data_IF_687304426809
#
_entry.id   IF_687304426809
#
_cell.length_a   1.000
_cell.length_b   1.000
_cell.length_c   1.000
_cell.angle_alpha   90.00
_cell.angle_beta   90.00
_cell.angle_gamma   90.00
#
_symmetry.space_group_name_H-M   'P 1'
#
loop_
_entity.id
_entity.type
_entity.pdbx_description
1 polymer ?
#
# COMPACT_ATOMS: atom_id res chain seq x y z
N UNK A 1 2.55 18.17 24.84
CA UNK A 1 0.77 17.79 24.14
C UNK A 1 1.34 16.97 23.48
N UNK A 2 0.07 15.63 22.96
CA UNK A 2 0.14 15.02 21.97
C UNK A 2 -0.29 15.44 20.43
N UNK A 3 0.30 15.73 19.68
CA UNK A 3 -0.32 15.75 18.51
C UNK A 3 -1.38 15.18 17.79
N UNK A 4 -2.30 15.51 17.88
CA UNK A 4 -3.54 15.19 17.73
C UNK A 4 -3.97 14.75 15.94
N UNK A 5 -3.13 15.99 15.50
CA UNK A 5 -3.34 15.32 14.14
C UNK A 5 -2.68 13.75 13.92
N UNK A 6 -1.47 13.27 14.49
CA UNK A 6 -0.84 12.25 14.18
C UNK A 6 -1.48 11.22 15.17
N UNK A 7 -2.03 11.69 15.93
CA UNK A 7 -2.80 10.70 17.07
C UNK A 7 -3.99 10.09 15.95
N UNK A 8 -4.88 10.85 15.05
CA UNK A 8 -5.79 10.71 14.34
C UNK A 8 -5.73 9.37 13.23
N UNK A 9 -3.80 9.64 12.73
CA UNK A 9 -4.03 8.89 11.69
C UNK A 9 -4.04 6.77 11.58
N UNK A 10 -4.01 6.57 10.10
CA UNK A 10 -3.98 5.04 10.55
C UNK A 10 -3.19 4.38 9.85
N UNK A 11 -2.26 4.16 10.08
CA UNK A 11 -0.80 3.35 9.00
C UNK A 11 -1.05 1.94 9.46
N UNK A 12 -0.97 1.63 8.27
CA UNK A 12 -0.68 -0.23 8.35
C UNK A 12 0.37 -0.20 7.78
N UNK A 13 0.98 -1.81 8.15
CA UNK A 13 2.26 -2.15 7.33
C UNK A 13 2.42 -4.11 7.87
N UNK A 14 2.59 -4.54 6.90
CA UNK A 14 2.80 -6.07 7.36
C UNK A 14 4.26 -6.42 7.25
N UNK A 15 4.77 -7.06 8.05
CA UNK A 15 5.37 -8.39 8.16
C UNK A 15 5.82 -9.83 8.39
N UNK A 16 7.06 -10.38 8.33
CA UNK A 16 7.45 -11.46 8.80
C UNK A 16 8.18 -11.87 9.54
N UNK A 17 8.11 -13.05 10.67
CA UNK A 17 9.21 -13.63 11.77
C UNK A 17 9.75 -14.78 11.31
N UNK A 18 10.68 -14.79 10.87
CA UNK A 18 11.22 -16.42 10.14
C UNK A 18 11.12 -17.26 11.66
N UNK A 19 11.04 -18.85 11.04
CA UNK A 19 10.27 -19.82 11.91
C UNK A 19 11.58 -20.31 12.02
N UNK A 20 11.54 -21.19 12.75
CA UNK A 20 12.84 -22.44 13.04
C UNK A 20 12.23 -23.56 12.38
N UNK A 21 12.65 -23.48 10.99
CA UNK A 21 12.12 -24.81 10.07
C UNK A 21 13.21 -25.59 9.39
N UNK A 22 13.46 -26.44 8.92
CA UNK A 22 13.99 -27.07 8.24
C UNK A 22 13.97 -26.76 6.77
N UNK A 23 13.33 -25.61 6.28
CA UNK A 23 13.32 -25.27 4.71
C UNK A 23 14.08 -23.94 4.60
N UNK A 24 14.58 -23.28 6.47
CA UNK A 24 15.26 -21.88 6.62
C UNK A 24 16.53 -22.52 6.38
N UNK A 25 16.71 -23.85 6.60
CA UNK A 25 18.41 -24.13 7.23
C UNK A 25 18.69 -24.04 5.31
N UNK A 26 20.28 -23.32 4.99
CA UNK A 26 20.69 -22.96 3.82
C UNK A 26 21.36 -24.04 3.52
N UNK A 27 21.51 -25.44 3.79
CA UNK A 27 22.04 -26.64 3.39
C UNK A 27 20.73 -27.03 2.35
N UNK A 28 19.06 -26.97 2.74
CA UNK A 28 17.92 -27.32 2.29
C UNK A 28 17.96 -26.73 0.56
N UNK A 29 18.02 -25.47 0.99
CA UNK A 29 18.08 -24.88 -0.58
C UNK A 29 19.19 -25.12 -1.66
N UNK A 30 20.41 -24.70 -0.65
CA UNK A 30 21.65 -25.21 -1.18
C UNK A 30 21.45 -26.74 -2.38
N UNK A 31 21.03 -27.70 -1.33
CA UNK A 31 20.49 -29.25 -2.30
C UNK A 31 19.67 -28.92 -3.48
N UNK A 32 18.48 -28.69 -3.16
CA UNK A 32 17.85 -27.98 -4.34
C UNK A 32 18.72 -27.43 -5.49
N UNK A 33 18.87 -26.29 -5.18
CA UNK A 33 19.99 -25.25 -6.12
C UNK A 33 21.08 -26.56 -6.93
N UNK A 34 21.71 -27.30 -5.96
CA UNK A 34 22.58 -27.92 -6.71
C UNK A 34 21.80 -29.15 -7.40
N UNK A 35 21.16 -30.08 -7.33
CA UNK A 35 20.18 -30.57 -8.23
C UNK A 35 19.82 -29.85 -9.80
N UNK A 36 19.09 -28.69 -9.42
CA UNK A 36 18.74 -28.07 -10.22
C UNK A 36 19.94 -27.73 -11.16
N UNK A 37 21.25 -27.26 -10.89
CA UNK A 37 22.42 -27.31 -11.53
C UNK A 37 22.97 -28.09 -12.65
N UNK A 38 22.76 -29.62 -12.17
CA UNK A 38 23.23 -30.94 -12.07
C UNK A 38 22.35 -31.47 -13.63
N UNK A 39 21.09 -31.06 -13.50
CA UNK A 39 19.96 -30.91 -14.28
C UNK A 39 20.14 -30.15 -15.88
N UNK A 40 19.82 -28.33 -15.56
CA UNK A 40 20.22 -28.05 -16.50
C UNK A 40 21.13 -28.20 -17.58
N UNK A 41 22.64 -28.16 -16.41
CA UNK A 41 24.05 -29.22 -17.44
C UNK A 41 23.48 -29.99 -18.84
N UNK A 42 22.69 -30.91 -17.50
CA UNK A 42 22.49 -32.33 -17.88
C UNK A 42 21.71 -32.18 -19.36
N UNK A 43 20.61 -31.18 -19.32
CA UNK A 43 19.43 -30.80 -20.43
C UNK A 43 20.17 -29.80 -21.30
N UNK A 44 21.45 -29.33 -21.75
CA UNK A 44 21.77 -28.33 -22.04
C UNK A 44 21.16 -26.68 -22.43
N UNK A 45 20.82 -26.58 -21.28
CA UNK A 45 19.72 -25.43 -20.68
C UNK A 45 20.52 -23.91 -21.03
N UNK A 46 20.41 -22.93 -22.13
CA UNK A 46 20.94 -21.78 -21.85
C UNK A 46 21.08 -20.85 -20.67
N UNK A 47 21.88 -19.90 -21.34
CA UNK A 47 22.15 -19.21 -20.14
C UNK A 47 21.35 -18.14 -19.43
N UNK A 48 20.25 -18.62 -20.21
CA UNK A 48 19.13 -17.68 -19.38
C UNK A 48 18.11 -18.23 -18.12
N UNK A 49 18.33 -19.57 -18.43
CA UNK A 49 17.97 -20.31 -16.87
C UNK A 49 18.90 -20.35 -15.90
N UNK A 50 17.85 -19.17 -14.32
CA UNK A 50 18.33 -19.34 -13.27
C UNK A 50 18.18 -20.50 -12.21
N UNK A 51 19.10 -21.28 -11.69
CA UNK A 51 18.87 -22.17 -11.00
C UNK A 51 18.48 -21.58 -9.42
N UNK A 52 19.04 -20.70 -9.19
CA UNK A 52 18.71 -19.89 -8.00
C UNK A 52 16.77 -19.68 -7.81
N UNK A 53 16.56 -18.92 -9.03
CA UNK A 53 14.88 -18.63 -9.18
C UNK A 53 14.21 -19.97 -9.34
N UNK A 54 14.76 -21.06 -9.51
CA UNK A 54 14.02 -22.08 -10.05
C UNK A 54 13.82 -23.05 -8.70
N UNK A 55 14.87 -23.27 -8.17
CA UNK A 55 14.69 -23.64 -6.52
C UNK A 55 13.72 -22.99 -5.55
N UNK A 56 13.80 -21.28 -5.75
CA UNK A 56 12.93 -20.86 -4.80
C UNK A 56 11.38 -21.04 -5.35
N UNK A 57 10.92 -21.79 -6.41
CA UNK A 57 10.00 -21.19 -7.78
C UNK A 57 9.57 -22.89 -6.96
N UNK A 58 10.46 -23.89 -6.98
CA UNK A 58 10.27 -25.77 -6.69
C UNK A 58 10.07 -26.04 -5.07
N UNK A 59 10.13 -24.52 -4.38
CA UNK A 59 10.30 -25.18 -2.81
C UNK A 59 8.70 -24.85 -2.45
N UNK A 60 8.46 -25.71 -1.28
CA UNK A 60 6.81 -25.72 -0.95
C UNK A 60 6.16 -24.32 -0.48
N UNK A 61 5.14 -24.22 -1.12
CA UNK A 61 4.93 -22.54 -0.50
C UNK A 61 4.35 -22.46 1.27
N UNK A 62 4.72 -23.27 2.28
CA UNK A 62 4.51 -23.46 3.77
C UNK A 62 5.35 -24.33 4.00
N UNK A 63 6.13 -24.59 5.40
CA UNK A 63 6.77 -25.45 5.61
C UNK A 63 5.95 -26.92 6.20
N UNK A 64 6.84 -28.00 6.05
CA UNK A 64 6.39 -29.22 6.75
C UNK A 64 5.78 -29.23 8.14
N UNK A 65 6.07 -28.59 9.21
CA UNK A 65 6.22 -28.78 10.39
C UNK A 65 4.78 -27.24 10.78
N UNK A 66 4.30 -26.62 10.36
CA UNK A 66 3.09 -25.70 10.34
C UNK A 66 2.93 -25.06 8.81
N UNK A 67 1.53 -25.19 8.12
CA UNK A 67 0.90 -24.53 7.59
C UNK A 67 0.85 -23.21 7.32
N UNK A 68 1.05 -22.53 8.15
CA UNK A 68 0.81 -20.84 8.91
C UNK A 68 2.68 -20.01 8.58
N UNK A 69 3.26 -21.20 8.77
CA UNK A 69 5.03 -21.14 7.98
C UNK A 69 4.53 -20.73 6.89
N UNK A 70 4.49 -19.83 6.01
CA UNK A 70 4.65 -19.37 4.82
C UNK A 70 5.81 -19.11 4.01
N UNK A 71 6.47 -19.16 2.72
CA UNK A 71 7.67 -18.90 1.87
C UNK A 71 7.17 -17.54 1.85
N UNK A 72 7.88 -16.28 2.56
CA UNK A 72 7.95 -14.47 2.11
C UNK A 72 9.71 -14.57 2.10
N UNK A 73 9.17 -13.00 1.19
CA UNK A 73 10.40 -12.32 1.12
C UNK A 73 10.49 -11.32 1.95
N UNK A 74 11.77 -11.66 3.12
CA UNK A 74 11.83 -10.48 4.35
C UNK A 74 12.96 -9.99 4.50
N UNK A 75 13.30 -8.86 4.44
CA UNK A 75 14.78 -8.18 4.60
C UNK A 75 15.73 -8.30 4.00
N UNK A 76 15.11 -8.30 2.59
CA UNK A 76 16.21 -8.62 1.44
C UNK A 76 16.03 -10.51 0.75
N UNK A 77 15.66 -11.51 1.48
CA UNK A 77 15.78 -12.40 1.21
C UNK A 77 14.41 -13.30 1.26
N UNK A 78 14.63 -14.46 0.45
CA UNK A 78 13.26 -15.62 0.96
C UNK A 78 13.75 -16.18 2.20
N UNK A 79 12.70 -16.39 2.67
CA UNK A 79 12.52 -17.38 4.39
C UNK A 79 11.63 -17.91 4.15
N UNK A 80 11.36 -18.74 5.41
CA UNK A 80 9.50 -19.19 6.08
C UNK A 80 9.68 -18.71 6.80
N UNK A 81 8.50 -17.98 7.04
CA UNK A 81 8.00 -17.46 8.14
C UNK A 81 6.85 -17.11 8.21
N UNK A 82 6.15 -16.47 9.89
CA UNK A 82 4.96 -16.24 10.51
C UNK A 82 4.86 -14.63 9.65
N UNK A 83 3.26 -14.35 9.09
CA UNK A 83 3.26 -13.42 8.53
C UNK A 83 2.34 -12.92 9.63
N UNK A 84 2.37 -11.14 9.70
CA UNK A 84 1.53 -10.09 10.20
C UNK A 84 1.63 -9.09 10.48
N UNK A 85 0.52 -8.32 10.72
CA UNK A 85 0.33 -6.74 9.90
C UNK A 85 0.49 -5.93 11.62
N UNK A 86 0.62 -5.05 11.57
CA UNK A 86 0.37 -3.91 12.76
C UNK A 86 -0.85 -2.41 12.00
N UNK A 87 -1.24 -2.34 12.78
CA UNK A 87 -1.82 -0.78 12.56
C UNK A 87 -1.09 0.11 13.96
N UNK A 88 -0.76 1.14 13.26
CA UNK A 88 -0.42 2.32 14.36
C UNK A 88 -1.17 3.44 13.98
N UNK A 89 -0.68 4.15 15.17
CA UNK A 89 -1.32 5.78 14.82
C UNK A 89 0.11 7.06 14.06
N UNK A 90 0.18 7.98 13.93
CA UNK A 90 0.87 8.44 13.55
C UNK A 90 2.57 9.13 13.93
N UNK A 91 2.27 8.59 15.55
CA UNK A 91 3.70 8.64 16.87
C UNK A 91 4.23 7.43 16.40
N UNK A 92 3.55 6.46 15.97
CA UNK A 92 3.97 5.23 16.19
C UNK A 92 3.37 3.78 16.81
N UNK A 93 2.68 4.46 17.69
CA UNK A 93 1.79 3.93 18.65
C UNK A 93 0.94 2.72 18.16
N UNK A 94 1.18 1.38 18.39
CA UNK A 94 0.33 -0.12 17.98
C UNK A 94 -0.95 0.08 18.44
N UNK A 95 -2.02 -0.06 17.57
CA UNK A 95 -3.40 -0.47 18.10
C UNK A 95 -3.98 -1.14 17.32
N UNK A 96 -3.20 -2.06 16.66
CA UNK A 96 -3.64 -3.24 16.10
C UNK A 96 -2.48 -4.31 15.57
N UNK A 97 -2.64 -5.78 16.33
CA UNK A 97 -1.63 -7.03 15.46
C UNK A 97 -2.83 -7.72 15.08
N UNK A 98 -2.71 -8.03 14.08
CA UNK A 98 -3.26 -8.98 12.97
C UNK A 98 -2.61 -10.06 12.83
N UNK A 99 -2.56 -11.50 13.66
CA UNK A 99 -1.87 -12.46 13.05
C UNK A 99 -1.97 -13.69 11.94
N UNK A 100 -1.55 -13.73 11.11
CA UNK A 100 -2.14 -14.15 9.62
C UNK A 100 -2.55 -15.66 9.79
N UNK A 101 -2.86 -16.49 10.40
CA UNK A 101 -2.84 -17.47 10.98
C UNK A 101 -4.14 -18.39 10.18
N UNK A 102 -4.31 -19.28 10.60
CA UNK A 102 -5.84 -20.29 10.28
C UNK A 102 -6.77 -19.94 10.82
N UNK A 103 -6.61 -19.13 12.19
CA UNK A 103 -7.81 -18.45 12.79
C UNK A 103 -8.72 -17.25 12.11
N UNK A 104 -7.26 -16.57 11.65
CA UNK A 104 -7.64 -15.07 11.21
C UNK A 104 -8.25 -15.25 9.51
N UNK A 105 -7.99 -16.48 9.25
CA UNK A 105 -8.83 -16.82 7.73
C UNK A 105 -9.64 -17.57 7.93
N UNK A 106 -10.22 -18.13 8.69
CA UNK A 106 -11.37 -18.73 9.39
C UNK A 106 -12.12 -17.40 9.64
N UNK A 107 -11.73 -16.37 10.19
CA UNK A 107 -12.39 -15.35 10.76
C UNK A 107 -12.69 -14.30 8.89
N UNK A 108 -12.17 -14.37 8.53
CA UNK A 108 -12.12 -13.83 6.99
C UNK A 108 -11.96 -14.39 5.82
N UNK A 109 -13.32 -15.31 5.51
CA UNK A 109 -13.40 -16.74 4.41
C UNK A 109 -13.35 -15.13 2.83
N UNK A 110 -13.68 -14.34 2.90
CA UNK A 110 -13.59 -13.34 1.82
C UNK A 110 -12.31 -13.10 1.42
N UNK A 111 -11.47 -13.17 1.88
CA UNK A 111 -9.58 -13.68 1.53
C UNK A 111 -9.90 -14.64 0.24
N UNK A 112 -9.63 -14.74 -0.41
CA UNK A 112 -8.97 -15.93 -1.61
C UNK A 112 -7.71 -16.49 -1.81
N UNK A 113 -7.20 -17.26 -0.97
CA UNK A 113 -5.89 -17.75 -1.13
C UNK A 113 -5.75 -18.30 -2.38
N UNK A 114 -4.65 -17.93 -3.37
CA UNK A 114 -4.11 -18.46 -4.42
C UNK A 114 -3.19 -19.35 -4.16
N UNK A 115 -3.51 -20.49 -4.87
CA UNK A 115 -2.51 -21.67 -4.75
C UNK A 115 -1.48 -21.45 -5.88
N UNK A 116 -0.33 -22.13 -4.95
CA UNK A 116 0.89 -22.23 -6.34
C UNK A 116 0.89 -23.11 -6.73
N UNK A 117 0.31 -24.48 -6.71
CA UNK A 117 0.12 -25.28 -7.59
C UNK A 117 -1.07 -26.59 -7.38
N UNK A 118 -1.31 -26.76 -8.58
CA UNK A 118 -2.60 -27.96 -8.25
C UNK A 118 -3.28 -28.81 -6.96
N UNK A 119 -1.67 -28.75 -5.82
CA UNK A 119 -2.01 -29.55 -4.90
C UNK A 119 -3.02 -29.00 -3.94
N UNK A 120 -4.14 -29.37 -3.24
CA UNK A 120 -4.98 -28.75 -2.05
C UNK A 120 -4.59 -28.27 -1.18
N UNK A 121 -2.96 -28.60 -0.81
CA UNK A 121 -2.21 -28.39 0.56
C UNK A 121 -1.43 -27.28 -0.01
N UNK A 122 -1.31 -26.61 -0.73
CA UNK A 122 -0.47 -25.63 -1.59
C UNK A 122 -1.15 -24.08 -1.49
N UNK A 123 -0.68 -23.70 -0.71
CA UNK A 123 -1.46 -22.24 -0.23
C UNK A 123 -0.20 -21.35 -0.62
N UNK A 124 -0.01 -20.00 -1.57
CA UNK A 124 0.55 -19.01 -1.24
C UNK A 124 0.22 -18.14 -0.49
N UNK A 125 1.44 -17.26 -0.26
CA UNK A 125 1.22 -16.04 0.90
C UNK A 125 0.23 -15.09 0.44
N UNK A 126 -0.37 -14.69 0.90
CA UNK A 126 -1.52 -13.32 0.97
C UNK A 126 -1.05 -12.25 0.42
N UNK A 127 -0.90 -11.62 -0.51
CA UNK A 127 -0.68 -10.07 -0.64
C UNK A 127 -1.27 -9.26 0.35
N UNK A 128 -0.29 -8.21 0.82
CA UNK A 128 -0.78 -7.07 1.46
C UNK A 128 -2.18 -6.11 1.47
N UNK A 129 -2.15 -5.99 0.39
CA UNK A 129 -3.21 -5.60 -0.06
C UNK A 129 -4.80 -5.93 0.13
N UNK A 130 -4.36 -7.57 -0.12
CA UNK A 130 -5.55 -7.91 0.46
C UNK A 130 -6.04 -8.72 2.33
N UNK A 131 -4.63 -8.17 3.01
CA UNK A 131 -5.23 -8.61 3.90
C UNK A 131 -5.35 -6.76 4.75
N UNK A 132 -5.37 -6.09 4.04
CA UNK A 132 -5.47 -4.03 5.00
C UNK A 132 -7.21 -4.07 5.15
N UNK A 133 -7.81 -4.61 4.53
CA UNK A 133 -9.48 -4.55 4.83
C UNK A 133 -9.72 -5.48 5.96
N UNK A 134 -9.15 -6.02 5.53
CA UNK A 134 -9.72 -7.09 6.95
C UNK A 134 -9.15 -6.92 8.27
N UNK A 135 -7.72 -6.48 8.56
CA UNK A 135 -7.03 -6.04 9.75
C UNK A 135 -7.48 -4.63 10.13
N UNK A 136 -8.30 -3.74 9.09
CA UNK A 136 -9.03 -2.99 9.53
C UNK A 136 -10.02 -2.59 9.99
N UNK A 137 -10.88 -3.86 9.63
CA UNK A 137 -11.85 -4.74 10.18
C UNK A 137 -12.12 -4.86 11.57
N UNK A 138 -11.04 -5.66 11.93
CA UNK A 138 -10.90 -6.24 13.09
C UNK A 138 -10.78 -5.55 14.45
N UNK A 139 -9.71 -4.15 13.38
CA UNK A 139 -9.26 -2.83 14.33
C UNK A 139 -10.74 -2.07 14.84
N UNK A 140 -11.39 -1.70 13.98
CA UNK A 140 -12.51 -1.17 14.13
C UNK A 140 -13.52 -1.46 14.64
N UNK A 141 -13.52 -2.91 14.69
CA UNK A 141 -15.02 -3.95 15.46
C UNK A 141 -14.16 -3.99 16.99
N UNK A 142 -12.86 -4.15 17.19
CA UNK A 142 -12.23 -3.94 18.55
C UNK A 142 -12.54 -2.57 19.36
N UNK A 143 -12.45 -1.31 18.44
CA UNK A 143 -12.01 -0.01 18.78
C UNK A 143 -13.50 0.82 17.99
N UNK A 144 -14.79 0.26 18.26
CA UNK A 144 -15.73 1.28 17.65
C UNK A 144 -15.53 2.47 18.39
N UNK A 145 -15.11 3.26 18.72
CA UNK A 145 -14.76 4.50 19.13
C UNK A 145 -13.85 5.84 18.40
N UNK A 146 -13.40 4.82 17.75
CA UNK A 146 -12.38 5.37 16.65
C UNK A 146 -12.65 5.74 15.54
N UNK A 147 -12.89 7.33 14.77
CA UNK A 147 -12.95 7.59 13.72
C UNK A 147 -11.77 7.42 13.24
N UNK A 148 -12.20 6.55 11.55
CA UNK A 148 -11.04 6.50 10.27
C UNK A 148 -11.16 7.91 9.81
N UNK A 149 -9.68 9.15 9.57
CA UNK A 149 -9.96 10.40 9.22
C UNK A 149 -8.70 10.32 8.23
N UNK A 150 -7.32 9.63 8.06
CA UNK A 150 -6.86 9.46 7.64
C UNK A 150 -6.19 8.13 7.35
N UNK A 151 -5.86 7.72 6.24
CA UNK A 151 -4.71 6.79 5.97
C UNK A 151 -3.66 6.86 5.50
N UNK A 152 -2.47 6.13 6.00
CA UNK A 152 -1.21 6.34 5.36
C UNK A 152 -0.86 4.57 4.48
N UNK A 153 -0.59 4.46 3.88
CA UNK A 153 -0.43 3.28 3.41
C UNK A 153 1.35 2.91 1.98
N UNK A 154 1.42 1.99 1.72
CA UNK A 154 2.45 1.90 1.10
C UNK A 154 1.77 1.69 -0.60
N UNK A 155 2.85 1.41 -1.66
CA UNK A 155 2.34 1.98 -2.89
C UNK A 155 1.66 0.34 -3.63
N UNK A 156 1.75 -0.50 -2.98
CA UNK A 156 1.02 -1.82 -2.62
C UNK A 156 -0.55 -1.80 -2.56
N UNK A 157 -0.84 -0.62 -2.06
CA UNK A 157 -2.40 -0.70 -1.78
C UNK A 157 -3.02 0.17 -2.83
N UNK A 158 -1.97 0.66 -3.78
CA UNK A 158 -2.67 1.47 -4.65
C UNK A 158 -3.40 1.17 -5.96
N UNK A 159 -4.96 0.51 -5.10
CA UNK A 159 -5.65 -0.14 -6.33
C UNK A 159 -7.48 0.89 -6.54
N UNK A 160 -8.13 1.05 -7.35
CA UNK A 160 -9.49 1.84 -7.60
C UNK A 160 -10.07 1.04 -6.36
N UNK A 161 -10.10 -0.32 -6.31
CA UNK A 161 -10.97 -0.74 -5.25
C UNK A 161 -10.61 -0.77 -3.65
N UNK A 162 -9.64 -1.06 -3.36
CA UNK A 162 -8.89 -0.40 -1.85
C UNK A 162 -9.13 1.11 -1.78
N UNK A 163 -9.10 1.99 -2.77
CA UNK A 163 -9.61 3.35 -2.53
C UNK A 163 -11.48 3.62 -2.04
N UNK A 164 -11.75 2.67 -2.76
CA UNK A 164 -13.34 2.56 -2.74
C UNK A 164 -14.05 1.68 -1.30
N UNK A 165 -13.19 0.74 -0.62
CA UNK A 165 -13.54 0.06 0.32
C UNK A 165 -13.10 1.85 1.25
N UNK A 166 -12.06 1.92 1.28
CA UNK A 166 -11.34 3.48 2.23
C UNK A 166 -11.68 4.24 2.47
N UNK A 167 -12.31 4.81 1.26
CA UNK A 167 -12.86 6.46 1.31
C UNK A 167 -14.84 6.28 1.21
N UNK A 168 -15.14 5.42 0.73
CA UNK A 168 -16.62 5.18 1.02
C UNK A 168 -17.63 3.98 1.48
N UNK A 169 -18.73 4.92 1.88
CA UNK A 169 -19.51 3.35 2.42
C UNK A 169 -19.35 3.01 3.93
N UNK A 170 -19.59 1.84 4.02
CA UNK A 170 -19.65 1.33 5.99
C UNK A 170 -18.63 0.43 5.67
N UNK A 171 -18.06 0.16 5.18
CA UNK A 171 -16.64 -0.85 5.35
C UNK A 171 -16.31 -1.40 6.59
N UNK A 172 -15.81 -0.42 7.63
CA UNK A 172 -15.99 -0.43 8.83
C UNK A 172 -16.89 -0.37 9.91
N UNK A 173 -18.19 -0.34 9.20
CA UNK A 173 -19.10 -0.64 10.39
C UNK A 173 -20.03 0.73 10.19
N UNK A 174 -20.75 1.37 10.96
CA UNK A 174 -21.42 2.20 10.90
C UNK A 174 -20.98 3.40 12.59
N UNK A 175 -21.34 4.76 12.62
CA UNK A 175 -20.83 5.51 13.62
C UNK A 175 -22.02 5.22 14.08
N UNK A 176 -22.05 6.15 15.47
CA UNK A 176 -23.27 6.11 16.53
C UNK A 176 -24.68 6.92 15.88
N UNK A 177 -24.74 7.68 14.92
CA UNK A 177 -25.64 8.25 13.88
C UNK A 177 -26.46 7.79 12.62
N UNK A 178 -25.47 6.34 12.81
CA UNK A 178 -25.82 5.37 11.68
C UNK A 178 -24.80 5.36 10.25
N UNK A 179 -24.00 6.68 10.47
CA UNK A 179 -23.18 7.25 8.95
C UNK A 179 -22.01 5.90 8.77
N UNK A 180 -22.16 5.45 7.33
CA UNK A 180 -20.94 4.21 7.39
C UNK A 180 -19.53 5.02 7.73
N UNK A 181 -18.51 4.66 7.88
CA UNK A 181 -17.54 4.65 8.69
C UNK A 181 -16.65 4.41 7.35
N UNK A 182 -15.40 5.65 7.04
CA UNK A 182 -14.56 5.50 6.11
C UNK A 182 -13.92 6.59 6.47
N UNK A 183 -12.89 6.20 5.99
CA UNK A 183 -11.13 7.38 5.55
C UNK A 183 -11.63 8.62 4.89
N UNK A 184 -11.51 9.66 4.95
CA UNK A 184 -11.62 10.98 4.31
C UNK A 184 -10.13 11.09 2.88
N UNK A 185 -9.19 10.70 4.07
CA UNK A 185 -7.94 11.12 3.17
C UNK A 185 -6.90 9.40 3.04
N UNK A 186 -6.35 8.95 1.96
CA UNK A 186 -5.45 7.80 2.39
C UNK A 186 -4.32 8.36 1.06
N UNK A 187 -3.01 8.63 2.06
CA UNK A 187 -2.09 9.11 1.55
C UNK A 187 -1.12 7.40 1.12
N UNK A 188 -1.34 7.70 -0.20
CA UNK A 188 -0.49 5.84 -0.97
C UNK A 188 -0.34 6.53 -2.02
N UNK A 189 1.29 6.00 -2.30
CA UNK A 189 1.83 6.30 -3.46
C UNK A 189 1.41 5.63 -4.49
N UNK A 190 1.60 6.33 -5.94
CA UNK A 190 0.95 6.03 -7.22
C UNK A 190 1.83 4.88 -7.21
N UNK A 191 0.85 3.17 -7.88
CA UNK A 191 1.96 1.81 -8.32
C UNK A 191 1.75 2.18 -10.10
N UNK A 192 2.80 2.60 -10.45
CA UNK A 192 3.06 2.89 -11.78
C UNK A 192 3.07 1.49 -12.83
N UNK A 193 3.02 0.46 -11.99
CA UNK A 193 2.90 -1.24 -12.88
C UNK A 193 1.65 -0.86 -12.58
N UNK A 194 0.63 -0.47 -11.76
CA UNK A 194 -0.98 -0.75 -12.54
C UNK A 194 -1.24 -0.10 -13.31
N UNK A 195 -0.53 0.99 -13.81
CA UNK A 195 -1.39 1.60 -15.33
C UNK A 195 -2.54 2.62 -14.42
N UNK A 196 -2.33 3.51 -15.33
CA UNK A 196 -3.62 4.52 -15.09
C UNK A 196 -4.73 4.32 -15.84
N UNK A 197 -5.67 3.82 -15.83
CA UNK A 197 -6.79 3.55 -16.52
C UNK A 197 -7.55 5.10 -17.58
N UNK A 198 -7.19 6.09 -17.09
CA UNK A 198 -7.54 7.13 -17.21
C UNK A 198 -6.75 7.88 -18.93
N UNK A 199 -7.72 7.32 -20.15
CA UNK A 199 -7.06 7.83 -21.42
C UNK A 199 -7.10 9.18 -21.86
N UNK A 200 -7.44 10.14 -21.00
CA UNK A 200 -7.72 11.65 -21.13
C UNK A 200 -6.33 12.67 -20.96
N UNK A 201 -5.67 12.01 -20.32
CA UNK A 201 -4.40 12.42 -19.47
C UNK A 201 -3.32 11.26 -19.26
N UNK A 202 -2.21 12.21 -19.29
CA UNK A 202 -0.83 11.20 -18.62
C UNK A 202 -0.45 12.03 -17.14
N UNK A 203 0.22 10.91 -16.13
CA UNK A 203 0.53 11.34 -15.02
C UNK A 203 1.68 11.58 -15.04
N UNK A 204 2.66 12.21 -14.22
CA UNK A 204 4.26 11.90 -13.36
C UNK A 204 4.45 10.59 -12.33
N UNK A 205 5.13 10.67 -11.82
CA UNK A 205 5.69 9.79 -10.98
C UNK A 205 5.00 9.99 -9.64
N UNK A 206 4.09 11.30 -9.62
CA UNK A 206 3.64 11.58 -8.34
C UNK A 206 1.81 12.12 -8.57
N UNK A 207 1.57 11.31 -9.78
CA UNK A 207 0.35 11.37 -9.93
C UNK A 207 -0.47 12.41 -10.79
N UNK A 208 0.87 13.26 -11.62
CA UNK A 208 0.38 14.91 -11.22
C UNK A 208 0.17 14.67 -13.03
N UNK A 209 -0.91 15.70 -13.69
CA UNK A 209 -0.91 15.42 -15.43
C UNK A 209 0.26 16.17 -15.57
N UNK A 210 0.65 15.65 -16.81
CA UNK A 210 1.85 16.93 -17.68
C UNK A 210 1.44 16.61 -19.27
N UNK A 211 2.29 17.85 -19.69
CA UNK A 211 1.89 17.98 -20.97
C UNK A 211 2.18 16.81 -21.77
N UNK A 212 1.60 16.28 -22.83
CA UNK A 212 1.79 15.68 -23.59
C UNK A 212 2.67 15.99 -24.68
N UNK A 213 2.91 16.92 -24.98
CA UNK A 213 4.05 17.42 -25.96
C UNK A 213 5.66 17.35 -25.36
N UNK A 214 5.13 17.53 -24.22
CA UNK A 214 6.32 17.91 -22.59
C UNK A 214 6.49 16.81 -21.63
N UNK A 215 7.02 15.50 -21.33
CA UNK A 215 6.50 14.86 -20.28
C UNK A 215 7.50 15.34 -18.96
N UNK A 216 8.26 16.43 -19.22
CA UNK A 216 8.55 17.30 -18.36
C UNK A 216 8.59 18.58 -17.14
N UNK A 217 7.33 19.01 -18.48
CA UNK A 217 6.83 19.46 -17.59
C UNK A 217 5.06 19.22 -17.03
N UNK A 218 4.84 19.44 -15.66
CA UNK A 218 3.80 19.23 -14.99
C UNK A 218 2.92 19.96 -14.63
N UNK A 219 1.49 19.72 -14.87
CA UNK A 219 0.63 20.83 -15.20
C UNK A 219 0.45 21.28 -13.85
N UNK A 220 -0.04 22.81 -13.58
CA UNK A 220 0.04 23.64 -12.25
C UNK A 220 -1.85 23.03 -11.61
N UNK A 221 -1.18 22.67 -10.24
CA UNK A 221 -3.09 22.48 -9.76
C UNK A 221 -3.23 24.05 -9.61
N UNK A 222 -4.43 24.09 -9.90
CA UNK A 222 -5.31 25.59 -9.56
C UNK A 222 -6.80 25.09 -8.79
N UNK A 223 -6.57 24.15 -7.87
CA UNK A 223 -7.56 24.01 -6.83
C UNK A 223 -8.49 23.37 -7.42
N UNK A 224 -9.63 23.18 -6.42
CA UNK A 224 -11.08 22.49 -6.86
C UNK A 224 -11.75 24.09 -7.03
N UNK A 225 -12.73 23.47 -7.91
CA UNK A 225 -14.10 24.02 -8.51
C UNK A 225 -15.31 22.95 -8.59
N UNK A 226 -16.85 23.08 -8.00
CA UNK A 226 -17.58 22.62 -7.95
C UNK A 226 -18.60 23.11 -9.34
N UNK A 227 -19.24 22.17 -10.06
CA UNK A 227 -20.24 22.19 -11.09
C UNK A 227 -21.64 22.66 -10.26
N UNK A 228 -22.25 23.33 -10.81
CA UNK A 228 -23.84 23.50 -10.71
C UNK A 228 -24.70 22.28 -10.49
N UNK A 229 -23.83 21.10 -10.96
CA UNK A 229 -24.45 19.92 -10.21
C UNK A 229 -24.15 20.00 -8.90
N UNK A 230 -23.08 20.30 -8.33
CA UNK A 230 -22.72 19.94 -7.15
C UNK A 230 -21.56 19.28 -7.31
N UNK A 231 -21.02 18.86 -8.34
CA UNK A 231 -19.73 17.76 -8.33
C UNK A 231 -18.67 18.39 -8.19
N UNK A 232 -17.44 17.68 -7.34
CA UNK A 232 -16.62 18.59 -7.07
C UNK A 232 -15.23 17.76 -8.33
N UNK A 233 -14.50 18.69 -8.96
CA UNK A 233 -13.50 18.33 -9.74
C UNK A 233 -11.90 19.36 -9.53
N UNK A 234 -10.98 18.91 -9.89
CA UNK A 234 -9.68 19.14 -9.14
C UNK A 234 -9.18 19.79 -10.68
N UNK A 235 -8.74 20.96 -10.48
CA UNK A 235 -8.20 21.58 -12.08
C UNK A 235 -6.73 21.59 -12.06
N UNK A 236 -5.96 21.50 -12.77
CA UNK A 236 -5.17 21.53 -13.06
C UNK A 236 -4.70 22.07 -14.51
N UNK A 237 -3.73 23.08 -14.95
CA UNK A 237 -3.33 23.99 -16.26
C UNK A 237 -2.02 24.10 -16.62
N UNK A 238 -1.88 24.13 -17.70
CA UNK A 238 -0.59 24.58 -18.02
C UNK A 238 0.15 25.48 -17.55
N UNK A 239 1.16 25.48 -17.02
CA UNK A 239 2.22 26.38 -16.44
C UNK A 239 3.08 27.48 -17.20
N UNK A 240 2.37 27.50 -18.88
CA UNK A 240 2.95 28.22 -19.59
C UNK A 240 1.59 29.34 -20.13
N UNK A 241 0.71 29.44 -19.38
CA UNK A 241 -0.57 29.70 -19.58
C UNK A 241 -0.35 31.24 -18.19
N UNK A 242 -0.22 32.53 -18.28
CA UNK A 242 -0.13 33.85 -18.02
C UNK A 242 -1.95 34.42 -18.03
N UNK A 243 -2.07 35.19 -16.74
CA UNK A 243 -3.12 36.12 -17.18
C UNK A 243 -2.82 37.26 -17.51
N UNK A 244 -3.42 37.94 -19.08
CA UNK A 244 -2.89 38.95 -19.26
C UNK A 244 -4.63 39.85 -19.42
N UNK A 245 -4.02 41.35 -19.39
CA UNK A 245 -5.33 42.44 -19.21
C UNK A 245 -5.71 42.96 -20.39
N UNK A 246 -6.96 42.54 -20.85
CA UNK A 246 -7.10 42.92 -22.33
C UNK A 246 -7.39 44.25 -22.69
N UNK A 247 -6.83 44.98 -23.60
CA UNK A 247 -6.89 46.44 -23.46
C UNK A 247 -8.24 47.17 -23.70
N UNK A 248 -9.06 46.24 -24.74
CA UNK A 248 -10.08 46.81 -24.84
C UNK A 248 -11.57 46.94 -23.51
N UNK A 249 -11.18 45.86 -23.08
CA UNK A 249 -12.38 45.45 -22.40
C UNK A 249 -11.84 45.67 -20.82
N UNK A 250 -10.59 45.74 -20.54
CA UNK A 250 -9.71 46.02 -19.03
C UNK A 250 -9.94 44.69 -18.29
N UNK A 251 -10.71 43.35 -18.85
CA UNK A 251 -10.86 42.28 -18.38
C UNK A 251 -9.64 41.37 -18.17
N UNK A 252 -9.11 40.83 -17.56
CA UNK A 252 -8.30 39.41 -17.58
C UNK A 252 -8.58 38.31 -17.96
N UNK A 253 -7.61 37.74 -18.89
CA UNK A 253 -8.22 36.33 -19.50
C UNK A 253 -6.55 35.39 -19.89
N UNK A 254 -7.36 34.30 -20.07
CA UNK A 254 -5.79 33.91 -19.79
C UNK A 254 -5.11 33.61 -21.51
N UNK A 255 -3.69 32.97 -21.61
CA UNK A 255 -3.23 33.22 -22.58
C UNK A 255 -2.06 32.07 -22.43
N UNK A 256 -2.11 31.57 -23.56
CA UNK A 256 -0.99 30.02 -23.79
C UNK A 256 0.35 30.76 -24.34
N UNK A 257 1.44 30.46 -23.71
CA UNK A 257 2.52 31.15 -24.14
C UNK A 257 3.66 30.00 -24.52
N UNK A 258 3.13 29.02 -24.85
CA UNK A 258 3.72 27.85 -25.65
C UNK A 258 4.17 28.00 -26.86
N UNK A 259 5.17 27.96 -27.42
CA UNK A 259 5.70 27.54 -28.68
C UNK A 259 5.48 26.31 -29.39
N UNK A 260 5.02 25.33 -28.65
CA UNK A 260 4.62 24.26 -29.11
C UNK A 260 3.10 23.71 -28.36
N UNK A 261 2.39 24.23 -28.51
CA UNK A 261 1.10 24.41 -28.21
C UNK A 261 0.31 22.72 -28.19
N UNK A 262 -0.09 21.90 -27.21
CA UNK A 262 -0.19 20.54 -27.11
C UNK A 262 -1.84 20.63 -27.42
N UNK A 263 -2.70 21.80 -27.83
CA UNK A 263 -3.97 22.66 -27.35
C UNK A 263 -4.44 23.19 -28.80
N UNK A 264 -5.62 23.06 -28.99
CA UNK A 264 -6.07 24.55 -30.10
C UNK A 264 -6.97 25.46 -28.92
N UNK A 265 -7.09 25.23 -27.77
CA UNK A 265 -7.25 26.41 -26.71
C UNK A 265 -6.34 27.44 -26.76
N UNK A 266 -6.94 28.55 -27.21
CA UNK A 266 -6.20 29.92 -26.29
C UNK A 266 -5.59 30.15 -25.02
N UNK A 267 -6.47 29.60 -24.23
CA UNK A 267 -5.81 29.52 -22.88
C UNK A 267 -5.53 28.26 -22.15
N UNK A 268 -4.42 27.22 -22.99
CA UNK A 268 -3.86 26.47 -22.68
C UNK A 268 -4.69 25.42 -22.15
N UNK A 269 -3.87 23.92 -22.10
CA UNK A 269 -4.45 22.99 -21.62
C UNK A 269 -4.80 22.84 -20.35
N UNK A 270 -6.19 22.69 -20.38
CA UNK A 270 -6.51 22.22 -18.79
C UNK A 270 -6.93 20.98 -18.91
N UNK A 271 -6.73 20.26 -17.30
CA UNK A 271 -6.97 18.83 -17.34
C UNK A 271 -7.85 18.66 -15.63
N UNK A 272 -9.21 18.48 -15.62
CA UNK A 272 -10.26 18.12 -14.92
C UNK A 272 -10.07 16.51 -14.26
N UNK A 273 -10.06 16.48 -12.89
CA UNK A 273 -9.65 15.23 -11.91
C UNK A 273 -11.43 14.95 -11.21
N UNK A 274 -12.04 13.82 -11.60
CA UNK A 274 -13.30 14.28 -10.52
C UNK A 274 -13.19 12.73 -9.51
N UNK A 275 -12.58 13.46 -8.64
CA UNK A 275 -12.76 12.34 -7.52
C UNK A 275 -13.83 10.91 -7.31
N UNK A 276 -14.72 11.46 -7.55
CA UNK A 276 -16.05 10.52 -7.93
C UNK A 276 -15.84 9.54 -8.82
N UNK A 277 -15.21 10.20 -9.90
CA UNK A 277 -14.88 8.76 -11.07
C UNK A 277 -13.69 8.10 -11.21
N UNK A 278 -12.81 9.36 -9.93
CA UNK A 278 -11.39 8.41 -10.12
C UNK A 278 -10.42 8.72 -8.55
N UNK A 279 -11.31 7.85 -7.62
CA UNK A 279 -10.29 7.95 -6.21
C UNK A 279 -8.61 7.43 -6.31
N UNK A 280 -8.25 6.96 -7.30
CA UNK A 280 -7.14 6.52 -7.56
C UNK A 280 -6.07 7.69 -8.29
N UNK A 281 -6.55 8.72 -8.75
CA UNK A 281 -6.15 9.74 -9.01
C UNK A 281 -6.33 10.93 -8.30
N UNK A 282 -7.70 11.16 -7.16
CA UNK A 282 -7.76 11.63 -5.95
C UNK A 282 -8.17 10.95 -4.55
N UNK A 283 -7.01 10.58 -3.96
CA UNK A 283 -7.84 9.80 -2.53
C UNK A 283 -7.56 10.75 -1.60
N UNK A 284 -9.04 11.81 -2.02
CA UNK A 284 -9.31 12.22 -0.92
C UNK A 284 -8.20 13.42 -0.56
N UNK A 285 -6.84 13.63 -1.25
CA UNK A 285 -5.55 14.30 -1.23
C UNK A 285 -4.78 14.64 -2.51
N UNK A 286 -4.28 15.95 -2.90
CA UNK A 286 -3.54 15.90 -3.98
C UNK A 286 -1.71 15.14 -3.62
N UNK A 287 -1.44 14.49 -4.65
CA UNK A 287 -0.21 14.18 -4.14
C UNK A 287 0.85 14.89 -5.15
N UNK A 288 2.34 14.94 -5.15
CA UNK A 288 3.56 15.59 -5.54
C UNK A 288 3.13 17.41 -4.95
N UNK A 289 2.39 17.61 -3.77
CA UNK A 289 2.40 18.69 -2.86
C UNK A 289 3.12 18.82 -1.62
N UNK A 290 3.44 19.78 -1.30
CA UNK A 290 4.71 19.62 -0.16
C UNK A 290 3.73 18.81 1.21
N UNK A 291 2.34 19.49 1.13
CA UNK A 291 1.91 18.96 2.36
C UNK A 291 1.52 17.60 2.57
N UNK A 292 1.19 16.68 0.90
CA UNK A 292 1.65 15.30 0.81
C UNK A 292 2.95 14.83 1.36
N UNK A 293 4.21 15.44 0.93
CA UNK A 293 5.10 14.45 1.02
C UNK A 293 5.69 14.95 2.91
N UNK A 294 5.03 15.86 3.27
CA UNK A 294 5.29 16.22 4.93
C UNK A 294 4.49 14.87 5.80
N UNK A 295 3.13 14.75 4.94
CA UNK A 295 2.66 13.49 6.11
C UNK A 295 2.92 12.45 5.97
N UNK A 296 2.72 11.90 4.29
CA UNK A 296 2.99 10.49 3.76
C UNK A 296 4.56 10.35 4.50
N UNK A 297 5.63 11.03 4.66
CA UNK A 297 7.10 10.64 5.74
C UNK A 297 6.35 9.98 6.94
N UNK A 298 5.42 10.31 7.86
CA UNK A 298 4.93 10.13 9.05
C UNK A 298 4.65 8.40 8.40
N UNK A 299 4.45 8.01 7.95
CA UNK A 299 4.67 6.21 7.29
C UNK A 299 5.78 5.43 7.88
N UNK A 300 6.76 6.39 7.89
CA UNK A 300 7.89 5.58 8.42
C UNK A 300 8.02 5.09 9.82
N UNK A 301 6.82 5.79 10.84
CA UNK A 301 6.41 4.92 12.13
C UNK A 301 6.16 3.91 12.11
N UNK A 302 5.25 3.23 11.53
CA UNK A 302 4.99 1.28 11.23
C UNK A 302 6.33 1.12 11.30
N UNK A 303 6.75 1.01 9.87
CA UNK A 303 8.34 0.36 9.84
C UNK A 303 9.20 0.41 11.39
N UNK A 304 9.66 1.73 12.09
CA UNK A 304 9.99 1.71 13.32
C UNK A 304 9.56 1.14 14.68
N UNK A 305 8.24 0.92 14.28
CA UNK A 305 7.30 0.03 15.33
C UNK A 305 7.79 -1.47 14.90
N UNK A 306 7.48 -1.78 13.43
CA UNK A 306 7.86 -3.08 13.53
C UNK A 306 9.36 -3.51 14.05
N UNK A 307 10.39 -2.37 13.35
CA UNK A 307 11.85 -3.27 13.88
C UNK A 307 12.03 -3.03 15.57
N UNK A 308 10.95 -2.28 16.35
CA UNK A 308 11.27 -1.82 17.55
C UNK A 308 10.97 -3.42 17.82
N UNK A 309 9.58 -4.14 17.38
CA UNK A 309 9.28 -5.45 17.48
C UNK A 309 10.48 -6.38 17.29
N UNK A 310 10.86 -6.72 16.53
CA UNK A 310 11.80 -7.79 15.84
C UNK A 310 13.58 -7.20 16.37
N UNK A 311 13.47 -5.99 16.30
CA UNK A 311 15.06 -5.80 17.20
C UNK A 311 14.72 -5.88 18.26
N UNK A 312 14.36 -4.24 19.77
CA UNK A 312 14.29 -4.06 20.59
C UNK A 312 14.12 -4.70 21.45
N UNK A 313 12.54 -5.55 21.32
CA UNK A 313 11.71 -6.53 22.06
C UNK A 313 12.17 -7.97 21.47
N UNK A 314 12.73 -8.12 20.89
CA UNK A 314 14.00 -9.34 20.50
C UNK A 314 13.17 -10.29 19.91
N UNK A 315 11.69 -10.46 18.96
CA UNK A 315 11.17 -10.91 18.39
C UNK A 315 12.27 -11.96 16.84
N UNK A 316 12.88 -11.18 16.32
CA UNK A 316 13.48 -11.80 15.53
C UNK A 316 14.71 -12.84 16.09
N UNK A 317 14.88 -13.12 16.79
CA UNK A 317 15.69 -13.54 17.59
C UNK A 317 14.97 -14.77 18.25
N UNK A 318 14.00 -14.67 18.14
CA UNK A 318 12.96 -15.79 18.60
C UNK A 318 12.23 -16.95 18.03
N UNK A 319 13.17 -17.15 17.36
CA UNK A 319 12.84 -18.41 16.07
C UNK A 319 12.30 -19.70 16.42
N UNK A 320 10.85 -19.76 16.19
CA UNK A 320 9.99 -20.60 16.63
C UNK A 320 9.46 -21.58 15.55
N UNK A 321 8.60 -22.66 15.82
CA UNK A 321 7.60 -23.35 15.18
C UNK A 321 6.15 -23.34 15.72
N UNK A 322 6.48 -22.87 17.08
CA UNK A 322 5.24 -22.54 17.74
C UNK A 322 4.39 -21.16 17.50
N UNK A 323 3.08 -21.80 16.93
CA UNK A 323 1.92 -20.24 16.26
C UNK A 323 2.08 -19.32 17.70
N UNK A 324 1.49 -20.14 18.50
CA UNK A 324 0.80 -19.78 19.79
C UNK A 324 1.81 -18.53 20.94
N UNK A 325 3.11 -19.59 20.65
CA UNK A 325 4.18 -18.48 21.37
C UNK A 325 4.29 -17.10 20.91
N UNK A 326 4.34 -17.41 19.61
CA UNK A 326 4.95 -16.36 18.86
C UNK A 326 3.28 -14.94 19.07
N UNK A 327 2.58 -15.50 18.28
CA UNK A 327 1.35 -14.58 18.96
C UNK A 327 1.31 -14.03 20.11
N UNK A 328 1.67 -14.72 20.97
CA UNK A 328 1.58 -14.14 22.61
C UNK A 328 2.80 -13.28 22.85
N UNK A 329 3.65 -13.66 22.39
CA UNK A 329 5.17 -12.57 22.18
C UNK A 329 5.04 -11.47 21.10
N UNK A 330 4.14 -11.23 20.34
CA UNK A 330 3.82 -9.90 19.59
C UNK A 330 2.67 -9.18 20.39
N UNK A 331 2.14 -9.55 21.05
CA UNK A 331 0.72 -9.06 22.16
C UNK A 331 1.55 -8.71 23.01
N UNK A 332 2.51 -9.43 23.70
CA UNK A 332 3.28 -8.69 24.96
C UNK A 332 4.15 -7.57 24.22
N UNK A 333 4.72 -7.78 22.81
CA UNK A 333 5.56 -6.43 22.74
C UNK A 333 4.76 -5.04 22.54
N UNK A 334 3.09 -4.85 21.96
CA UNK A 334 2.49 -4.18 21.78
C UNK A 334 2.25 -3.66 23.54
N UNK A 335 1.75 -4.71 23.90
CA UNK A 335 1.87 -4.10 25.71
C UNK A 335 2.71 -3.31 26.29
N UNK A 336 4.25 -4.24 25.57
CA UNK A 336 5.25 -3.25 26.30
C UNK A 336 5.96 -1.57 25.75
N UNK A 337 6.05 -1.60 24.57
CA UNK A 337 5.33 -0.33 23.65
C UNK A 337 4.78 0.74 24.15
N UNK A 338 3.63 0.42 25.56
CA UNK A 338 2.68 1.01 25.54
C UNK A 338 3.16 1.63 27.04
N UNK A 339 4.17 1.03 27.54
CA UNK A 339 4.77 0.69 28.90
C UNK A 339 5.96 1.96 29.09
N UNK A 340 6.67 1.41 27.74
CA UNK A 340 7.58 2.30 27.60
C UNK A 340 7.90 3.36 27.14
#
# INVERSE_FOLDING_TARGET
AIDSCKADMTIFDSSGIEAWVTENNPKYANRIIKQLKAYAKAMHFDDSYDPYKAAYGSMPSHSAANSDIKQLYIDGHFCYAYKFGIVTNGLGIVRHISFYNKDFFDHHPEIILEKKSDSPEEDKSVHDARLLIPSLQDLFAAHPLLNPHTFLGDAAFDSAGLYKQLLSGSTFGTDSNGTGRHFQKAYIPLNYRAGLENKDYSVNQDGIPFCPNDPSLPLKPEGTSRLRSGVIRYKFSCPKVKWEKDASTGKYHRVCHCKNPCTSSPCGRMVYIYPEKDLRAYPGTLRGTTVWDNTYKIRTTVERSINQFKDSFGLAGRKTQNEKTLHADLLLAGITQLIV
#
